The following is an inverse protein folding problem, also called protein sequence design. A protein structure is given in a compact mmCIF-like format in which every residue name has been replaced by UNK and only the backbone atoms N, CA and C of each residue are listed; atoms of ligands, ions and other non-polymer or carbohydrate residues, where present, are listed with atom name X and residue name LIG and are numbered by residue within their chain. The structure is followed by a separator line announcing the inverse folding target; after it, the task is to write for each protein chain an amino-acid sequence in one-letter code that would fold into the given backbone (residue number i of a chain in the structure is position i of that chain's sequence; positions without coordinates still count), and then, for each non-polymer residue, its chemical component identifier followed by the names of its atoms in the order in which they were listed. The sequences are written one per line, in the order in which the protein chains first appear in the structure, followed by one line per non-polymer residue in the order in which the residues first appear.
data_IF_073347457098
#
_entry.id   IF_073347457098
#
_cell.length_a   1.000
_cell.length_b   1.000
_cell.length_c   1.000
_cell.angle_alpha   90.00
_cell.angle_beta   90.00
_cell.angle_gamma   90.00
#
_symmetry.space_group_name_H-M   'P 1'
#
loop_
_entity.id
_entity.type
_entity.pdbx_description
1 polymer ?
#
# COMPACT_ATOMS: atom_id res chain seq x y z
N UNK A 1 9.60 2.74 -15.94
CA UNK A 1 8.00 3.25 -15.36
C UNK A 1 8.40 2.73 -13.39
N UNK A 2 7.97 3.80 -12.63
CA UNK A 2 7.78 3.82 -11.53
C UNK A 2 6.93 2.86 -10.91
N UNK A 3 6.07 2.74 -11.36
CA UNK A 3 4.78 1.60 -10.94
C UNK A 3 3.68 1.59 -12.12
N UNK A 4 2.80 1.04 -12.21
CA UNK A 4 1.65 0.39 -13.11
C UNK A 4 0.08 0.38 -11.93
N UNK A 5 -0.53 1.09 -12.85
CA UNK A 5 -1.96 0.59 -12.39
C UNK A 5 -2.79 0.14 -13.59
N UNK A 6 -3.83 -0.51 -12.88
CA UNK A 6 -4.95 -0.85 -13.70
C UNK A 6 -6.43 -1.26 -13.04
N UNK A 7 -7.46 -1.42 -13.56
CA UNK A 7 -8.73 -2.41 -13.26
C UNK A 7 -9.16 -3.36 -12.92
N UNK A 8 -8.70 -4.35 -11.94
CA UNK A 8 -8.63 -5.60 -11.53
C UNK A 8 -9.80 -6.53 -12.16
N UNK A 9 -9.99 -7.65 -12.97
CA UNK A 9 -11.22 -8.06 -13.57
C UNK A 9 -11.94 -7.38 -14.59
N UNK A 10 -11.25 -6.12 -15.04
CA UNK A 10 -11.87 -5.12 -15.72
C UNK A 10 -13.20 -4.55 -15.68
N UNK A 11 -13.65 -4.91 -14.26
CA UNK A 11 -14.78 -3.98 -13.99
C UNK A 11 -14.31 -2.47 -13.80
N UNK A 12 -14.76 -1.61 -14.05
CA UNK A 12 -15.10 -0.27 -13.48
C UNK A 12 -16.80 0.22 -13.07
N UNK A 13 -16.81 0.93 -12.48
CA UNK A 13 -18.01 1.69 -11.94
C UNK A 13 -18.85 2.38 -12.88
N UNK A 14 -18.22 2.80 -13.88
CA UNK A 14 -19.08 3.26 -15.03
C UNK A 14 -18.84 2.49 -16.65
N UNK A 15 -17.99 1.33 -16.21
CA UNK A 15 -17.97 0.09 -17.07
C UNK A 15 -19.25 -0.98 -17.67
N UNK A 16 -20.25 -0.35 -18.37
CA UNK A 16 -20.99 -1.00 -18.89
C UNK A 16 -20.95 -2.01 -19.53
N UNK A 17 -20.60 -3.10 -19.65
CA UNK A 17 -20.53 -4.79 -20.16
C UNK A 17 -20.61 -5.69 -20.07
N UNK A 18 -22.00 -6.36 -20.64
CA UNK A 18 -22.09 -7.86 -20.21
C UNK A 18 -22.64 -8.65 -18.67
N UNK A 19 -23.99 -7.71 -18.75
CA UNK A 19 -24.78 -8.20 -17.94
C UNK A 19 -24.09 -8.39 -16.41
N UNK A 20 -23.39 -7.92 -15.74
CA UNK A 20 -22.77 -7.87 -14.16
C UNK A 20 -23.78 -6.73 -13.73
N UNK A 21 -24.09 -6.71 -12.07
CA UNK A 21 -24.75 -6.35 -11.19
C UNK A 21 -23.88 -4.84 -10.88
N UNK A 22 -24.74 -3.54 -10.80
CA UNK A 22 -24.16 -2.19 -10.62
C UNK A 22 -23.03 -1.95 -9.45
N UNK A 23 -22.12 -1.90 -10.00
CA UNK A 23 -20.75 -1.96 -9.00
C UNK A 23 -21.01 -0.65 -7.96
N UNK A 24 -20.85 -1.59 -6.27
CA UNK A 24 -21.34 -0.47 -4.84
C UNK A 24 -20.12 0.35 -4.46
N UNK A 25 -18.78 0.25 -5.07
CA UNK A 25 -17.87 0.78 -4.94
C UNK A 25 -17.03 0.68 -5.31
N UNK A 26 -15.55 1.48 -5.36
CA UNK A 26 -14.33 1.11 -5.39
C UNK A 26 -13.50 0.73 -4.31
N UNK A 27 -12.65 -0.76 -4.16
CA UNK A 27 -11.39 -0.61 -3.70
C UNK A 27 -10.09 0.18 -4.02
N UNK A 28 -8.96 0.49 -3.67
CA UNK A 28 -8.00 1.19 -4.61
C UNK A 28 -7.11 0.52 -4.07
N UNK A 29 -6.67 -0.48 -4.50
CA UNK A 29 -5.56 -1.42 -3.96
C UNK A 29 -3.75 -1.05 -3.94
N UNK A 30 -3.51 -0.81 -2.76
CA UNK A 30 -2.09 -0.36 -3.41
C UNK A 30 -1.18 -2.06 -2.81
N UNK A 31 -1.14 -2.53 -3.96
CA UNK A 31 -0.13 -4.01 -3.68
C UNK A 31 1.38 -3.77 -3.41
N UNK A 32 1.93 -4.46 -2.19
CA UNK A 32 2.94 -4.98 -2.04
C UNK A 32 4.13 -4.71 -3.39
N UNK A 33 5.55 -4.22 -2.83
CA UNK A 33 6.22 -4.23 -3.66
C UNK A 33 6.71 -5.01 -4.61
N UNK A 34 6.65 -4.70 -5.75
CA UNK A 34 7.13 -6.06 -6.77
C UNK A 34 6.29 -7.17 -6.95
N UNK A 35 5.25 -6.47 -6.95
CA UNK A 35 3.85 -7.51 -6.93
C UNK A 35 3.37 -7.50 -8.22
N UNK A 36 2.76 -8.79 -8.95
CA UNK A 36 2.61 -8.84 -10.33
C UNK A 36 0.78 -9.31 -10.04
N UNK A 37 0.29 -8.68 -11.07
CA UNK A 37 -1.27 -9.10 -11.11
C UNK A 37 -1.46 -10.22 -10.76
N UNK A 38 -1.16 -11.57 -11.16
CA UNK A 38 -0.80 -12.86 -10.43
C UNK A 38 -1.22 -12.99 -8.78
N UNK A 39 -0.43 -12.33 -8.30
CA UNK A 39 -0.14 -12.10 -6.75
C UNK A 39 -1.38 -11.44 -6.37
N UNK A 40 -2.20 -10.38 -6.55
CA UNK A 40 -3.08 -9.79 -6.14
C UNK A 40 -4.38 -10.56 -6.64
N UNK A 41 -4.89 -11.01 -7.44
CA UNK A 41 -5.69 -11.65 -8.11
C UNK A 41 -6.94 -12.09 -7.09
N UNK A 42 -6.65 -13.17 -6.19
CA UNK A 42 -7.55 -13.76 -4.98
C UNK A 42 -7.85 -12.18 -4.27
N UNK A 43 -7.68 -11.20 -4.61
CA UNK A 43 -8.22 -9.90 -3.68
C UNK A 43 -9.25 -9.63 -4.52
N UNK A 44 -8.45 -9.62 -5.63
CA UNK A 44 -9.49 -8.80 -6.81
C UNK A 44 -10.70 -9.62 -7.09
N UNK A 45 -10.60 -11.02 -7.07
CA UNK A 45 -11.83 -11.69 -7.09
C UNK A 45 -12.69 -11.33 -5.53
N UNK A 46 -12.05 -11.78 -4.90
CA UNK A 46 -12.99 -11.24 -3.40
C UNK A 46 -13.75 -9.77 -3.67
N UNK A 47 -13.02 -9.01 -3.62
CA UNK A 47 -13.64 -7.44 -3.65
C UNK A 47 -14.83 -7.71 -4.91
N UNK A 48 -14.68 -8.06 -6.24
CA UNK A 48 -15.34 -8.60 -7.38
C UNK A 48 -16.59 -9.38 -7.14
N UNK A 49 -16.94 -10.31 -6.06
CA UNK A 49 -17.80 -11.10 -5.76
C UNK A 49 -18.30 -10.03 -4.53
N UNK A 50 -17.64 -9.61 -3.62
CA UNK A 50 -18.57 -8.16 -2.98
C UNK A 50 -19.21 -7.28 -3.79
N UNK A 51 -19.32 -7.24 -4.99
CA UNK A 51 -20.08 -6.35 -6.02
C UNK A 51 -18.78 -4.87 -5.87
N UNK A 52 -17.69 -4.82 -5.43
CA UNK A 52 -16.90 -3.49 -5.56
C UNK A 52 -15.78 -3.87 -6.79
N UNK A 53 -15.78 -2.42 -7.38
CA UNK A 53 -14.45 -2.83 -8.38
C UNK A 53 -12.82 -2.20 -8.13
N UNK A 54 -12.05 -2.57 -8.31
CA UNK A 54 -10.80 -2.58 -7.85
C UNK A 54 -9.93 -1.92 -8.77
N UNK A 55 -9.53 -1.00 -7.92
CA UNK A 55 -8.14 0.02 -8.57
C UNK A 55 -6.82 -0.66 -7.92
N UNK A 56 -6.45 -1.79 -8.86
CA UNK A 56 -4.89 -1.71 -8.59
C UNK A 56 -3.87 -1.17 -8.69
N UNK A 57 -2.81 -0.69 -7.51
CA UNK A 57 -1.63 0.10 -7.79
C UNK A 57 -0.33 -0.87 -7.60
N UNK A 58 0.30 -0.49 -8.43
CA UNK A 58 1.61 -1.65 -8.62
C UNK A 58 2.68 -1.04 -8.07
N UNK A 59 3.51 -0.89 -6.60
CA UNK A 59 4.61 -0.13 -6.69
C UNK A 59 6.03 -0.82 -6.90
N UNK A 60 6.51 0.25 -7.75
CA UNK A 60 8.43 -0.31 -7.56
C UNK A 60 9.18 -0.42 -6.43
N UNK A 61 10.27 -0.96 -6.65
CA UNK A 61 11.05 -0.98 -5.32
C UNK A 61 11.61 0.96 -5.48
N UNK A 62 12.12 1.65 -6.41
CA UNK A 62 12.32 2.75 -5.96
C UNK A 62 11.81 3.87 -5.05
N UNK A 63 9.86 3.57 -5.49
CA UNK A 63 9.24 4.94 -5.10
C UNK A 63 9.15 4.71 -3.50
N UNK A 64 10.02 3.69 -3.02
CA UNK A 64 10.13 3.94 -1.19
C UNK A 64 11.02 4.77 -1.28
N UNK A 65 12.15 5.35 -1.68
CA UNK A 65 13.71 5.87 -1.53
C UNK A 65 13.58 7.21 -2.12
N UNK A 66 12.35 7.31 -3.27
CA UNK A 66 12.28 8.83 -4.26
C UNK A 66 10.88 8.98 -4.16
N UNK A 67 10.55 9.95 -2.67
CA UNK A 67 8.40 9.96 -2.01
C UNK A 67 8.22 11.29 -4.17
N UNK A 68 9.52 12.17 -5.00
CA UNK A 68 9.37 12.47 -6.12
C UNK A 68 8.25 11.17 -7.06
N UNK A 69 8.96 10.18 -6.83
CA UNK A 69 8.56 9.14 -7.65
C UNK A 69 7.19 8.27 -7.07
N UNK A 70 6.99 8.34 -5.74
CA UNK A 70 5.44 7.95 -5.07
C UNK A 70 4.38 8.79 -5.57
N UNK A 71 4.90 9.79 -5.69
CA UNK A 71 3.87 10.90 -5.43
C UNK A 71 3.15 11.06 -7.18
N UNK A 72 4.27 10.72 -8.52
CA UNK A 72 4.32 10.65 -9.86
C UNK A 72 3.30 9.18 -10.06
N UNK A 73 3.08 8.37 -8.85
CA UNK A 73 2.46 7.11 -9.09
C UNK A 73 1.17 7.61 -8.13
N UNK A 74 1.28 8.33 -7.33
CA UNK A 74 -0.33 8.78 -6.47
C UNK A 74 -1.28 9.80 -7.38
N UNK A 75 -0.39 10.67 -8.28
CA UNK A 75 -1.16 11.60 -9.20
C UNK A 75 -1.92 10.48 -10.24
N UNK A 76 -1.29 9.45 -10.85
CA UNK A 76 -1.87 9.20 -11.96
C UNK A 76 -3.13 7.97 -11.65
N UNK A 77 -2.68 7.56 -10.28
CA UNK A 77 -4.06 6.70 -9.57
C UNK A 77 -5.41 7.29 -9.29
N UNK A 78 -4.87 8.79 -8.88
CA UNK A 78 -5.71 9.38 -8.44
C UNK A 78 -6.89 10.15 -9.91
N UNK A 79 -5.78 10.55 -10.37
CA UNK A 79 -6.39 10.80 -11.97
C UNK A 79 -6.84 9.77 -12.93
N UNK A 80 -6.93 8.17 -12.57
CA UNK A 80 -7.94 7.06 -12.96
C UNK A 80 -8.86 7.13 -11.95
N UNK A 81 -9.15 7.48 -10.81
CA UNK A 81 -10.11 7.12 -10.04
C UNK A 81 -11.41 8.36 -10.30
N UNK A 82 -10.33 9.46 -10.46
CA UNK A 82 -11.65 10.77 -10.79
C UNK A 82 -12.15 10.67 -11.88
N UNK A 83 -11.62 9.85 -12.90
CA UNK A 83 -12.56 9.33 -14.33
C UNK A 83 -13.89 9.38 -13.88
N UNK A 84 -13.63 8.07 -12.94
CA UNK A 84 -14.60 7.58 -12.62
C UNK A 84 -15.30 8.03 -11.54
N UNK A 85 -15.37 8.73 -10.70
CA UNK A 85 -15.85 9.28 -9.72
C UNK A 85 -16.37 10.76 -10.51
N UNK A 86 -16.13 11.60 -11.88
CA UNK A 86 -17.03 12.29 -12.03
C UNK A 86 -18.16 11.68 -13.50
N UNK A 87 -17.93 10.29 -13.09
CA UNK A 87 -19.04 10.39 -13.59
C UNK A 87 -20.33 9.94 -12.95
N UNK A 88 -20.01 9.04 -11.83
CA UNK A 88 -20.64 8.64 -10.64
C UNK A 88 -19.54 8.43 -9.67
N UNK A 89 -20.11 9.57 -8.34
CA UNK A 89 -19.35 9.33 -7.07
C UNK A 89 -19.90 8.41 -5.97
N UNK A 90 -19.42 7.04 -5.69
CA UNK A 90 -19.35 6.00 -5.09
C UNK A 90 -18.53 5.94 -4.39
N UNK A 91 -18.63 5.20 -2.81
CA UNK A 91 -17.68 4.93 -1.52
C UNK A 91 -16.42 4.43 -2.24
N UNK A 92 -15.35 5.13 -1.71
CA UNK A 92 -13.89 4.50 -2.32
C UNK A 92 -13.09 3.95 -1.06
N UNK A 93 -12.85 2.66 -0.90
CA UNK A 93 -11.64 2.42 0.61
C UNK A 93 -10.08 1.98 -0.30
N UNK A 94 -9.17 2.84 0.91
CA UNK A 94 -8.01 1.86 0.90
C UNK A 94 -7.28 0.90 1.20
N UNK A 95 -7.17 0.34 0.54
CA UNK A 95 -6.48 -1.21 0.72
C UNK A 95 -5.24 -0.91 0.66
N UNK A 96 -4.79 -1.11 1.69
CA UNK A 96 -2.68 -0.89 1.54
C UNK A 96 -2.06 -2.15 2.20
N UNK A 97 -1.06 -2.94 1.40
CA UNK A 97 -0.04 -3.98 1.46
C UNK A 97 0.98 -3.81 1.72
N UNK A 98 1.60 -4.62 2.85
CA UNK A 98 3.06 -5.00 3.55
C UNK A 98 3.99 -2.93 3.12
N UNK A 99 4.44 -3.14 1.79
CA UNK A 99 5.30 -2.13 1.92
C UNK A 99 4.57 -0.99 0.73
N UNK A 100 3.23 -1.25 0.96
CA UNK A 100 2.09 -0.22 -0.56
C UNK A 100 1.94 0.97 -0.23
N UNK A 101 1.57 0.66 1.85
CA UNK A 101 1.65 2.46 1.89
C UNK A 101 2.60 3.39 1.80
N UNK A 102 4.37 3.02 1.91
CA UNK A 102 5.25 3.92 1.70
C UNK A 102 5.53 4.50 0.18
N UNK A 103 5.11 2.89 -0.55
CA UNK A 103 5.28 2.87 -1.98
C UNK A 103 4.33 3.52 -2.94
N UNK A 104 2.98 3.95 -2.28
CA UNK A 104 2.22 5.25 -2.90
C UNK A 104 1.15 5.59 -1.73
N UNK A 105 0.46 4.77 -1.18
CA UNK A 105 -0.68 5.79 -0.63
C UNK A 105 -0.45 6.69 0.08
N UNK A 106 0.97 6.85 0.78
CA UNK A 106 0.88 7.59 1.68
C UNK A 106 1.26 8.89 1.20
N UNK A 107 1.64 9.01 -0.25
CA UNK A 107 1.45 9.94 -1.40
C UNK A 107 0.03 10.49 -1.59
N UNK A 108 -1.24 9.28 -1.47
CA UNK A 108 -2.08 9.71 -2.11
C UNK A 108 -2.82 10.25 -1.20
N UNK A 109 -2.44 10.16 0.42
CA UNK A 109 -2.93 10.55 1.48
C UNK A 109 -2.88 11.85 1.38
N UNK A 110 -1.27 12.17 1.34
CA UNK A 110 -0.92 13.57 1.20
C UNK A 110 -1.76 14.86 0.14
N UNK A 111 -1.89 14.27 -0.87
CA UNK A 111 -2.25 15.17 -2.94
C UNK A 111 -3.75 15.21 -1.91
N UNK A 112 -4.63 14.45 -1.40
CA UNK A 112 -6.40 14.60 -1.11
C UNK A 112 -6.11 15.41 0.36
N UNK A 113 -5.61 15.40 1.32
CA UNK A 113 -5.17 16.49 1.74
C UNK A 113 -4.54 17.64 1.43
N UNK A 114 -4.23 18.18 0.85
CA UNK A 114 -3.75 19.17 0.08
C UNK A 114 -2.05 19.72 0.60
N UNK A 115 -1.21 18.33 1.17
CA UNK A 115 -0.36 18.64 1.57
C UNK A 115 1.04 18.75 0.78
N UNK A 116 0.90 18.26 0.21
CA UNK A 116 2.02 17.98 -1.38
C UNK A 116 1.54 18.44 -2.69
N UNK A 117 2.23 19.02 -3.57
CA UNK A 117 1.66 19.49 -4.92
C UNK A 117 1.81 18.35 -5.80
N UNK A 118 0.32 18.33 -6.52
CA UNK A 118 0.29 17.19 -7.99
C UNK A 118 -0.29 17.66 -8.88
N UNK A 119 -0.91 17.32 -9.41
CA UNK A 119 -1.89 17.69 -11.24
C UNK A 119 -2.78 17.96 -11.53
N UNK A 120 -4.02 17.34 -10.15
CA UNK A 120 -5.10 17.75 -10.16
C UNK A 120 -5.42 18.87 -9.64
N UNK A 121 -7.13 18.93 -10.07
CA UNK A 121 -7.60 20.22 -9.59
C UNK A 121 -7.95 20.35 -7.88
N UNK A 122 -8.26 21.24 -7.13
CA UNK A 122 -8.73 21.34 -5.74
C UNK A 122 -10.20 20.28 -5.43
N UNK A 123 -11.01 20.77 -6.37
CA UNK A 123 -12.23 19.90 -6.79
C UNK A 123 -12.24 18.65 -7.38
N UNK A 124 -11.56 17.91 -8.08
CA UNK A 124 -11.09 16.93 -8.07
C UNK A 124 -10.40 16.07 -6.72
N UNK A 125 -9.56 16.73 -6.02
CA UNK A 125 -9.63 16.02 -5.10
C UNK A 125 -10.25 16.15 -3.46
N UNK A 126 -11.07 16.92 -3.67
CA UNK A 126 -12.26 16.85 -2.75
C UNK A 126 -13.38 16.28 -2.96
N UNK A 127 -13.67 16.08 -4.46
CA UNK A 127 -14.52 14.37 -5.29
C UNK A 127 -13.55 13.31 -4.47
N UNK A 128 -12.79 13.37 -4.37
CA UNK A 128 -12.07 11.75 -3.86
C UNK A 128 -12.17 11.56 -2.47
N UNK A 129 -12.11 13.11 -1.85
CA UNK A 129 -11.88 12.83 -0.37
C UNK A 129 -13.44 12.76 -0.12
N UNK A 130 -14.57 13.34 -0.77
CA UNK A 130 -16.13 13.08 0.16
C UNK A 130 -16.14 11.60 -0.20
N UNK A 131 -15.50 10.78 -1.41
CA UNK A 131 -16.63 9.59 -1.51
C UNK A 131 -15.72 8.63 -0.79
N UNK A 132 -14.17 8.81 -0.53
CA UNK A 132 -13.58 8.13 0.67
C UNK A 132 -13.86 7.82 2.05
N UNK A 133 -14.20 6.46 2.32
CA UNK A 133 -15.06 6.27 3.23
C UNK A 133 -14.09 4.91 4.63
N UNK A 134 -13.17 4.85 4.14
CA UNK A 134 -12.12 3.95 4.77
C UNK A 134 -11.11 3.61 4.33
N UNK A 135 -10.46 2.65 5.37
CA UNK A 135 -9.18 2.17 5.36
C UNK A 135 -8.86 0.97 5.97
N UNK A 136 -8.22 0.04 5.14
CA UNK A 136 -7.59 -0.83 5.52
C UNK A 136 -6.13 -1.51 4.60
N UNK A 137 -5.31 -2.11 5.67
CA UNK A 137 -4.06 -2.23 6.26
C UNK A 137 -3.90 -3.96 6.20
N UNK A 138 -3.01 -4.21 5.67
CA UNK A 138 -2.62 -5.81 5.80
C UNK A 138 -1.09 -6.06 5.84
N UNK A 139 -0.58 -6.62 6.77
CA UNK A 139 0.64 -6.34 7.21
C UNK A 139 0.95 -5.45 7.45
N UNK A 140 1.23 -4.29 7.55
CA UNK A 140 1.11 -2.83 7.33
C UNK A 140 0.82 -2.08 8.25
N UNK A 141 1.20 -0.83 8.70
CA UNK A 141 2.40 -0.62 8.02
C UNK A 141 3.77 -0.94 8.54
N UNK A 142 4.56 -1.12 6.95
CA UNK A 142 6.01 -1.52 7.85
C UNK A 142 6.85 -0.35 8.00
N UNK A 143 7.85 -0.75 9.22
CA UNK A 143 8.91 0.26 9.46
C UNK A 143 10.30 0.57 8.63
N UNK A 144 10.39 1.72 8.08
CA UNK A 144 11.49 1.39 7.37
C UNK A 144 13.17 1.85 7.82
N UNK A 145 13.54 2.52 8.72
CA UNK A 145 14.66 2.94 9.41
C UNK A 145 14.59 1.83 10.99
N UNK A 146 15.86 1.76 11.35
CA UNK A 146 16.98 1.51 11.35
C UNK A 146 17.51 -0.15 10.56
N UNK A 147 16.73 -0.98 11.30
CA UNK A 147 17.33 -2.57 11.27
C UNK A 147 17.02 -3.22 10.40
N UNK A 148 15.84 -2.50 9.37
CA UNK A 148 14.63 -2.79 8.26
C UNK A 148 15.54 -2.40 7.17
N UNK A 149 15.89 -1.21 6.89
CA UNK A 149 16.87 -1.17 5.94
C UNK A 149 17.73 -2.02 5.85
N UNK A 150 18.67 -2.96 6.46
CA UNK A 150 19.69 -3.90 6.19
C UNK A 150 18.79 -5.12 6.01
N UNK A 151 18.07 -5.69 6.69
CA UNK A 151 17.74 -6.49 6.89
C UNK A 151 16.49 -6.76 5.43
N UNK A 152 15.68 -5.66 5.02
CA UNK A 152 14.86 -5.76 3.87
C UNK A 152 16.10 -5.28 2.54
N UNK A 153 17.59 -5.18 2.81
CA UNK A 153 18.26 -5.64 1.54
C UNK A 153 18.94 -6.53 1.52
N UNK A 154 19.27 -7.45 2.92
CA UNK A 154 19.41 -8.62 2.88
C UNK A 154 18.41 -9.18 3.38
N UNK A 155 16.95 -9.48 2.90
CA UNK A 155 15.74 -10.65 3.00
C UNK A 155 16.28 -11.37 1.71
N UNK A 156 15.80 -12.57 2.15
CA UNK A 156 16.30 -13.94 0.76
C UNK A 156 15.43 -13.38 -0.87
N UNK A 157 14.40 -12.74 -0.78
CA UNK A 157 13.35 -12.27 -1.60
C UNK A 157 13.66 -11.26 -2.26
N UNK A 158 14.47 -10.29 -1.77
CA UNK A 158 14.97 -9.22 -2.51
C UNK A 158 16.34 -9.04 -3.05
N UNK A 159 17.26 -10.05 -2.63
CA UNK A 159 18.59 -10.34 -2.87
C UNK A 159 18.55 -11.75 -4.39
N UNK A 160 16.83 -12.43 -4.33
CA UNK A 160 16.93 -12.83 -5.59
C UNK A 160 16.23 -12.21 -6.34
N UNK A 161 16.57 -10.91 -6.51
CA UNK A 161 16.09 -10.12 -8.09
C UNK A 161 17.75 -10.23 -8.75
N UNK A 162 16.75 -10.32 -10.23
CA UNK A 162 18.10 -11.07 -10.65
C UNK A 162 18.97 -9.85 -11.60
N UNK A 163 18.25 -8.69 -11.62
CA UNK A 163 19.12 -7.33 -10.85
C UNK A 163 19.32 -6.50 -9.63
N UNK A 164 19.86 -6.75 -9.17
CA UNK A 164 19.50 -5.48 -7.76
C UNK A 164 19.83 -4.15 -8.24
N UNK A 165 18.88 -3.15 -8.42
CA UNK A 165 19.46 -1.50 -8.43
C UNK A 165 20.82 -0.89 -8.50
N UNK A 166 21.26 -0.52 -9.71
CA UNK A 166 22.34 0.27 -9.47
C UNK A 166 22.66 1.22 -8.47
N UNK A 167 21.52 1.97 -7.68
CA UNK A 167 21.06 2.52 -7.39
C UNK A 167 22.08 1.78 -5.67
N UNK A 168 21.59 0.72 -5.25
CA UNK A 168 22.38 0.28 -4.25
C UNK A 168 23.99 0.62 -4.47
N UNK A 169 24.55 0.51 -5.25
CA UNK A 169 25.67 0.71 -5.47
C UNK A 169 26.12 2.25 -5.36
N UNK A 170 25.43 2.99 -5.08
CA UNK A 170 25.03 4.21 -4.84
C UNK A 170 24.74 4.52 -3.15
N UNK A 171 24.50 4.00 -2.79
CA UNK A 171 23.92 4.01 -1.20
C UNK A 171 25.22 3.45 -0.41
N UNK A 172 25.64 2.20 -0.92
CA UNK A 172 27.03 1.33 -0.34
C UNK A 172 28.20 2.69 -0.65
N UNK A 173 27.95 3.41 -1.59
CA UNK A 173 29.26 4.45 -1.83
C UNK A 173 29.24 5.40 -1.11
N UNK A 174 27.77 6.39 -0.63
CA UNK A 174 27.61 7.07 0.18
C UNK A 174 28.12 6.93 1.67
N UNK A 175 27.64 5.50 2.22
CA UNK A 175 28.43 5.08 3.37
C UNK A 175 29.41 4.98 3.21
N UNK A 176 30.43 4.37 2.31
CA UNK A 176 31.66 4.78 1.92
C UNK A 176 32.68 5.93 2.02
N UNK A 177 31.61 7.50 2.09
CA UNK A 177 31.93 8.56 1.89
C UNK A 177 31.87 9.63 3.05
N UNK A 178 31.13 9.03 3.72
CA UNK A 178 31.63 9.97 4.90
C UNK A 178 29.62 11.15 4.79
N UNK A 179 29.11 10.77 3.99
CA UNK A 179 27.95 11.19 3.67
C UNK A 179 26.67 10.71 4.37
N UNK A 180 27.13 9.76 4.88
CA UNK A 180 26.09 8.68 6.08
C UNK A 180 25.00 9.96 6.97
N UNK A 181 25.32 10.80 7.75
CA UNK A 181 24.73 12.03 8.77
C UNK A 181 23.83 12.61 7.64
N UNK A 182 24.16 12.73 6.50
CA UNK A 182 22.84 13.57 5.44
C UNK A 182 22.02 12.70 4.95
N UNK A 183 22.35 11.39 4.65
CA UNK A 183 21.62 10.52 4.24
C UNK A 183 20.28 9.77 4.89
N UNK A 184 21.28 9.82 6.24
CA UNK A 184 20.24 9.00 7.47
C UNK A 184 19.24 10.29 8.25
N UNK A 185 19.67 11.23 7.83
CA UNK A 185 18.65 12.66 8.69
C UNK A 185 17.64 12.39 7.21
N UNK A 186 17.94 12.67 6.17
CA UNK A 186 16.88 12.39 5.15
C UNK A 186 15.98 10.98 5.20
N UNK A 187 16.49 9.84 5.41
CA UNK A 187 15.79 9.34 5.61
C UNK A 187 14.87 8.91 7.04
N UNK A 188 15.11 9.59 7.88
CA UNK A 188 14.47 10.12 9.88
C UNK A 188 13.44 11.04 8.98
N UNK A 189 13.89 11.57 8.11
CA UNK A 189 12.77 13.08 7.77
C UNK A 189 11.80 11.99 6.80
N UNK A 190 12.19 11.25 6.03
CA UNK A 190 10.84 10.69 5.47
C UNK A 190 10.21 9.23 5.84
N UNK A 191 10.63 8.72 7.07
CA UNK A 191 9.85 7.95 7.78
C UNK A 191 9.31 8.51 8.74
N UNK A 192 9.37 10.07 9.71
CA UNK A 192 8.76 11.13 10.44
C UNK A 192 7.33 11.33 9.50
N UNK A 193 7.73 11.68 8.02
CA UNK A 193 6.74 12.31 7.45
C UNK A 193 5.63 11.08 6.85
N UNK A 194 6.35 9.90 6.23
CA UNK A 194 5.46 8.77 6.53
C UNK A 194 4.40 8.62 7.42
N UNK A 195 4.88 8.28 9.18
CA UNK A 195 4.48 8.29 9.91
C UNK A 195 2.81 9.54 10.55
N UNK A 196 3.71 10.22 10.46
CA UNK A 196 2.64 11.54 10.37
C UNK A 196 1.64 11.79 9.33
N UNK A 197 2.19 11.30 8.26
CA UNK A 197 0.71 11.31 7.26
C UNK A 197 -0.17 10.15 7.64
N UNK A 198 0.41 8.97 7.60
CA UNK A 198 -0.33 7.60 8.38
C UNK A 198 -1.56 8.29 9.46
N UNK A 199 -1.07 8.87 10.36
CA UNK A 199 -1.46 8.84 11.63
C UNK A 199 -2.81 10.29 11.09
N UNK A 200 -2.26 11.72 10.77
CA UNK A 200 -3.32 12.19 10.15
C UNK A 200 -4.49 12.27 9.31
N UNK A 201 -3.90 10.85 9.05
CA UNK A 201 -5.40 9.76 7.95
C UNK A 201 -6.52 9.43 8.89
N UNK A 202 -6.42 9.49 9.62
CA UNK A 202 -7.22 8.88 11.16
C UNK A 202 -8.83 9.58 10.93
N UNK A 203 -9.12 10.63 10.46
CA UNK A 203 -10.26 11.35 10.41
C UNK A 203 -10.94 11.07 8.28
N UNK A 204 -10.35 10.03 7.87
CA UNK A 204 -11.12 9.71 6.58
C UNK A 204 -12.06 8.42 6.91
N UNK A 205 -12.57 7.59 7.95
CA UNK A 205 -13.08 7.12 8.11
C UNK A 205 -12.84 5.70 8.89
N UNK A 206 -13.38 4.67 9.06
CA UNK A 206 -12.93 3.14 9.83
C UNK A 206 -11.78 2.97 9.34
N UNK A 207 -11.24 2.30 10.14
CA UNK A 207 -9.48 1.72 9.59
C UNK A 207 -9.68 -0.34 10.26
N UNK A 208 -9.56 -0.73 9.25
CA UNK A 208 -8.84 -2.19 9.41
C UNK A 208 -7.81 -2.47 9.22
N UNK A 209 -7.14 -3.23 10.62
CA UNK A 209 -5.93 -3.65 10.00
C UNK A 209 -5.80 -4.80 10.88
N UNK A 210 -5.05 -5.43 10.22
CA UNK A 210 -4.67 -6.70 9.61
C UNK A 210 -3.25 -7.29 9.95
N UNK A 211 -2.54 -8.07 11.07
CA UNK A 211 -1.47 -8.76 11.04
C UNK A 211 -1.54 -10.03 11.89
N UNK A 212 -0.02 -10.50 11.72
CA UNK A 212 0.00 -11.72 12.40
C UNK A 212 1.28 -11.59 13.30
N UNK A 213 1.59 -12.45 14.32
CA UNK A 213 2.92 -12.45 15.82
C UNK A 213 3.93 -13.00 14.99
N UNK A 214 3.53 -13.35 14.17
CA UNK A 214 4.99 -14.22 13.41
C UNK A 214 5.46 -13.48 12.22
N UNK A 215 4.88 -12.27 11.72
CA UNK A 215 5.01 -11.79 10.75
C UNK A 215 6.91 -10.55 11.07
N UNK A 216 7.90 -11.46 10.40
CA UNK A 216 9.11 -10.47 10.24
C UNK A 216 9.06 -9.60 9.53
N UNK A 217 8.26 -9.01 8.47
CA UNK A 217 8.66 -8.06 7.45
C UNK A 217 7.75 -6.72 7.85
N UNK A 218 6.51 -6.69 8.86
CA UNK A 218 5.80 -5.88 9.15
C UNK A 218 5.40 -6.24 10.52
N UNK A 219 6.26 -6.64 11.92
CA UNK A 219 6.08 -7.15 13.05
C UNK A 219 5.06 -6.46 13.81
N UNK A 220 4.05 -7.43 14.52
CA UNK A 220 3.54 -6.96 15.33
C UNK A 220 3.33 -5.99 16.08
N UNK A 221 4.63 -6.01 16.79
CA UNK A 221 4.53 -4.76 17.77
C UNK A 221 4.59 -3.54 17.37
N UNK A 222 4.85 -3.44 16.42
CA UNK A 222 5.01 -1.82 14.91
C UNK A 222 3.16 -1.89 14.47
N UNK A 223 3.03 -2.62 14.07
CA UNK A 223 1.23 -2.67 13.62
C UNK A 223 0.37 -2.29 15.15
N UNK A 224 0.41 -3.27 15.89
CA UNK A 224 -0.47 -2.43 17.62
C UNK A 224 0.37 -1.24 17.95
N UNK A 225 1.05 -0.98 17.96
CA UNK A 225 1.86 0.48 18.24
C UNK A 225 0.72 1.71 17.13
N UNK A 226 1.16 1.60 15.61
CA UNK A 226 0.42 1.76 14.58
C UNK A 226 -1.23 2.31 14.89
N UNK A 227 -1.83 0.98 15.17
CA UNK A 227 -3.69 1.06 15.34
C UNK A 227 -3.87 1.45 17.01
N UNK A 228 -3.35 1.41 18.09
CA UNK A 228 -3.17 1.78 19.32
C UNK A 228 -3.22 3.64 18.78
N UNK A 229 -1.83 4.08 18.51
CA UNK A 229 -1.95 5.22 17.80
C UNK A 229 -3.06 6.37 17.18
N UNK A 230 -3.79 5.70 16.54
CA UNK A 230 -5.29 5.92 15.59
C UNK A 230 -6.14 6.19 16.65
N UNK A 231 -6.02 4.72 17.97
CA UNK A 231 -7.43 5.18 18.80
C UNK A 231 -7.22 6.08 19.34
N UNK A 232 -5.85 6.67 19.97
CA UNK A 232 -5.45 7.79 20.80
C UNK A 232 -5.94 8.79 20.23
N UNK A 233 -5.91 9.38 18.88
CA UNK A 233 -6.49 10.26 18.04
C UNK A 233 -7.59 10.24 17.68
N UNK A 234 -8.35 9.69 17.90
CA UNK A 234 -9.92 9.20 18.31
C UNK A 234 -10.82 8.57 16.86
N UNK A 235 -9.48 7.76 16.18
CA UNK A 235 -10.10 7.40 14.84
C UNK A 235 -11.00 5.53 15.58
N UNK A 236 -11.80 5.24 14.69
CA UNK A 236 -12.45 4.05 14.57
C UNK A 236 -11.16 3.12 14.29
N UNK A 237 -11.33 2.09 14.90
CA UNK A 237 -9.69 1.28 14.07
C UNK A 237 -10.42 0.07 14.90
N UNK A 238 -10.43 -1.26 14.00
CA UNK A 238 -10.40 -2.70 14.45
C UNK A 238 -9.07 -3.41 14.12
N UNK A 239 -8.13 -3.94 14.69
CA UNK A 239 -7.05 -4.51 14.69
C UNK A 239 -7.54 -6.43 15.06
N UNK A 240 -7.03 -6.63 13.69
CA UNK A 240 -7.35 -8.13 13.60
C UNK A 240 -6.20 -8.75 13.85
N UNK A 241 -5.67 -9.78 14.77
CA UNK A 241 -4.44 -10.01 15.06
C UNK A 241 -4.29 -11.84 14.85
N UNK A 242 -3.49 -12.33 14.44
CA UNK A 242 -3.37 -14.02 14.28
C UNK A 242 -1.92 -14.53 14.82
N UNK A 243 -2.63 -15.08 15.66
CA UNK A 243 -1.12 -15.95 16.27
C UNK A 243 -0.47 -16.59 14.69
N UNK A 244 -0.46 -17.04 13.76
CA UNK A 244 0.31 -17.52 12.70
C UNK A 244 -0.52 -17.66 11.07
N UNK A 245 0.28 -16.33 10.38
CA UNK A 245 -0.04 -16.43 8.96
C UNK A 245 0.76 -15.91 7.85
N UNK A 246 0.99 -16.46 6.86
CA UNK A 246 1.98 -15.84 6.14
C UNK A 246 2.06 -14.43 5.71
N UNK A 247 3.72 -13.57 6.14
CA UNK A 247 3.55 -12.55 5.48
C UNK A 247 3.01 -11.98 4.41
N UNK A 248 1.67 -10.92 3.77
CA UNK A 248 1.41 -10.49 2.32
C UNK A 248 2.68 -10.68 1.14
N UNK A 249 2.85 -11.31 0.61
CA UNK A 249 3.63 -11.52 -0.17
C UNK A 249 4.76 -13.01 -0.17
N UNK A 250 4.55 -13.38 0.90
CA UNK A 250 5.19 -14.86 0.86
C UNK A 250 4.46 -16.30 0.82
N UNK A 251 3.55 -16.07 0.53
CA UNK A 251 2.79 -16.95 -0.74
C UNK A 251 2.91 -17.04 -1.86
N UNK A 252 4.71 -17.16 -2.04
CA UNK A 252 5.42 -17.42 -3.57
C UNK A 252 6.73 -18.13 -2.90
N UNK A 253 7.04 -19.08 -1.92
CA UNK A 253 7.34 -20.67 -2.09
C UNK A 253 6.35 -22.10 -2.69
N UNK A 254 6.92 -21.70 -4.01
CA UNK A 254 5.97 -23.20 -4.56
C UNK A 254 6.66 -24.58 -4.50
N UNK A 255 6.59 -24.78 -2.57
CA UNK A 255 6.75 -26.38 -2.29
C UNK A 255 5.95 -26.38 -1.14
N UNK A 256 4.86 -26.38 -1.17
CA UNK A 256 4.08 -27.21 0.08
C UNK A 256 2.86 -28.09 -0.47
N UNK A 257 3.30 -29.24 -0.67
CA UNK A 257 2.24 -30.39 -1.24
C UNK A 257 1.61 -30.53 0.39
N UNK A 258 0.44 -30.49 0.21
CA UNK A 258 -0.45 -30.68 0.85
C UNK A 258 -0.23 -32.24 1.34
N UNK A 259 0.07 -33.02 2.84
CA UNK A 259 0.11 -33.80 2.78
C UNK A 259 -1.38 -34.15 3.45
N UNK A 260 -2.41 -34.94 3.21
CA UNK A 260 -3.37 -35.48 3.54
C UNK A 260 -3.47 -35.69 4.77
N UNK A 261 -4.42 -34.69 6.07
CA UNK A 261 -4.87 -35.30 6.76
C UNK A 261 -6.33 -35.21 7.03
N UNK A 262 -6.91 -36.34 6.17
CA UNK A 262 -8.40 -36.92 6.20
C UNK A 262 -9.29 -35.80 7.06
N UNK A 263 -10.86 -35.66 6.41
CA UNK A 263 -11.44 -35.26 7.49
C UNK A 263 -12.33 -36.74 8.29
N UNK A 264 -12.01 -36.50 9.41
CA UNK A 264 -13.00 -37.22 10.38
C UNK A 264 -13.07 -37.00 11.22
#
# INVERSE_FOLDING_TARGET
MWGRHYWGGGRRPSGGAGGGAEVGGVVVMFAWLSSQERHVRAYVELYAALGWACLVCHSEFLTLFFPDKAAMLADRVLAELVKELKVRPVPVVFASFSGGPKGCTYKVLQLIERRCEGQLSLDEYQLVRDCLCGQMYDSSPVDFVSDLGTRFLLHPSVLKMSQPPRILSWMTRGIASGLDTLFIGKFEAQRAEYWDTLYSSVHVGPILILCSEDDELAPCSIVQKFGRRLLELGGDVNLVKWQSSPHVGELFVPSYVPNGTSFQ
#
